data_IF_886169079261
#
_entry.id   IF_886169079261
#
_cell.length_a   1.000
_cell.length_b   1.000
_cell.length_c   1.000
_cell.angle_alpha   90.00
_cell.angle_beta   90.00
_cell.angle_gamma   90.00
#
_symmetry.space_group_name_H-M   'P 1'
#
loop_
_entity.id
_entity.type
_entity.pdbx_description
1 polymer ?
#
# COMPACT_ATOMS: atom_id res chain seq x y z
N UNK A 1 0.23 -51.16 2.54
CA UNK A 1 -0.39 -50.42 1.77
C UNK A 1 -1.68 -50.93 1.33
N UNK A 2 -2.95 -49.36 1.75
CA UNK A 2 -4.20 -49.46 1.37
C UNK A 2 -4.36 -48.36 1.42
N UNK A 3 -5.51 -47.80 0.12
CA UNK A 3 -6.05 -46.37 -0.07
C UNK A 3 -6.97 -45.97 0.26
N UNK A 4 -7.08 -44.70 0.15
CA UNK A 4 -8.77 -44.50 0.82
C UNK A 4 -9.41 -43.96 1.44
N UNK A 5 -9.21 -42.01 1.70
CA UNK A 5 -10.79 -41.78 1.92
C UNK A 5 -10.57 -40.32 1.54
N UNK A 6 -10.12 -39.68 0.22
CA UNK A 6 -11.00 -38.45 -0.43
C UNK A 6 -12.68 -38.45 0.25
N UNK A 7 -13.20 -37.35 1.15
CA UNK A 7 -14.19 -37.28 1.39
C UNK A 7 -14.98 -35.90 1.24
N UNK A 8 -15.02 -36.00 -0.17
CA UNK A 8 -15.57 -34.54 -0.80
C UNK A 8 -17.31 -34.56 -0.98
N UNK A 9 -18.30 -34.65 -0.57
CA UNK A 9 -19.50 -34.55 -1.06
C UNK A 9 -20.52 -33.40 -0.73
N UNK A 10 -20.60 -31.93 -0.63
CA UNK A 10 -21.26 -31.31 0.37
C UNK A 10 -22.72 -31.81 -0.93
N UNK A 11 -23.91 -32.28 0.26
CA UNK A 11 -24.85 -32.57 -0.34
C UNK A 11 -26.32 -31.23 -0.20
N UNK A 12 -27.11 -31.46 -1.03
CA UNK A 12 -27.73 -29.99 -0.95
C UNK A 12 -28.71 -29.53 0.22
N UNK A 13 -27.78 -29.50 1.31
CA UNK A 13 -28.37 -28.78 2.83
C UNK A 13 -27.35 -28.70 3.60
N UNK A 14 -25.73 -28.31 3.55
CA UNK A 14 -24.63 -28.59 3.94
C UNK A 14 -24.68 -27.88 5.19
N UNK A 15 -24.63 -28.67 6.02
CA UNK A 15 -24.42 -28.03 7.64
C UNK A 15 -23.15 -27.72 7.80
N UNK A 16 -22.59 -26.78 8.24
CA UNK A 16 -20.94 -26.48 8.29
C UNK A 16 -20.46 -27.70 9.51
N UNK A 17 -20.20 -28.27 8.76
CA UNK A 17 -18.94 -29.20 9.90
C UNK A 17 -17.73 -28.44 10.32
N UNK A 18 -18.02 -28.40 11.37
CA UNK A 18 -16.70 -28.15 12.11
C UNK A 18 -15.76 -28.97 12.67
N UNK A 19 -14.79 -29.33 12.70
CA UNK A 19 -14.14 -30.64 13.14
C UNK A 19 -13.56 -30.20 14.86
N UNK A 20 -13.83 -29.27 15.07
CA UNK A 20 -13.65 -28.88 16.53
C UNK A 20 -13.78 -27.42 16.69
N UNK A 21 -14.32 -27.17 18.47
CA UNK A 21 -14.58 -26.44 19.13
C UNK A 21 -13.59 -25.28 18.57
N UNK A 22 -12.07 -25.11 18.22
CA UNK A 22 -11.54 -24.06 17.56
C UNK A 22 -11.35 -23.83 16.47
N UNK A 23 -12.26 -24.48 15.71
CA UNK A 23 -12.73 -24.49 14.12
C UNK A 23 -14.13 -23.43 13.95
N UNK A 24 -14.99 -23.71 15.08
CA UNK A 24 -15.72 -23.36 15.44
C UNK A 24 -15.75 -21.73 15.52
N UNK A 25 -14.54 -21.24 16.71
CA UNK A 25 -14.45 -20.22 17.74
C UNK A 25 -13.77 -19.18 15.81
N UNK A 26 -12.35 -19.97 15.51
CA UNK A 26 -12.39 -19.23 14.34
C UNK A 26 -13.12 -18.52 13.19
N UNK A 27 -13.99 -19.51 12.88
CA UNK A 27 -14.96 -19.17 11.96
C UNK A 27 -16.07 -17.61 12.52
N UNK A 28 -16.34 -17.85 13.68
CA UNK A 28 -17.19 -16.86 14.28
C UNK A 28 -16.11 -15.80 14.50
N UNK A 29 -15.26 -15.78 14.99
CA UNK A 29 -14.21 -14.64 14.96
C UNK A 29 -13.62 -13.97 13.58
N UNK A 30 -13.78 -14.85 11.93
CA UNK A 30 -13.78 -14.38 10.75
C UNK A 30 -15.06 -13.67 10.58
N UNK A 31 -16.28 -14.26 10.46
CA UNK A 31 -17.39 -13.51 10.71
C UNK A 31 -17.42 -12.00 11.78
N UNK A 32 -17.44 -12.22 12.56
CA UNK A 32 -17.25 -10.71 13.14
C UNK A 32 -16.08 -9.22 12.74
N UNK A 33 -15.15 -10.39 12.43
CA UNK A 33 -13.68 -9.62 12.02
C UNK A 33 -14.40 -9.00 10.33
N UNK A 34 -15.45 -9.58 9.39
CA UNK A 34 -15.78 -9.05 8.45
C UNK A 34 -16.98 -8.40 8.47
N UNK A 35 -17.86 -8.04 9.63
CA UNK A 35 -18.72 -7.16 9.76
C UNK A 35 -18.02 -5.97 10.70
N UNK A 36 -16.79 -5.93 11.30
CA UNK A 36 -16.16 -4.73 11.81
C UNK A 36 -15.34 -3.97 10.63
N UNK A 37 -14.83 -5.09 9.86
CA UNK A 37 -13.80 -4.45 8.42
C UNK A 37 -15.17 -3.90 7.59
N UNK A 38 -15.83 -4.10 7.70
CA UNK A 38 -17.46 -3.47 6.70
C UNK A 38 -17.58 -1.98 7.24
N UNK A 39 -17.56 -2.00 8.93
CA UNK A 39 -18.16 -0.43 9.26
C UNK A 39 -16.93 0.91 8.63
N UNK A 40 -17.78 2.04 8.50
CA UNK A 40 -17.05 3.13 7.86
C UNK A 40 -16.17 3.96 8.56
N UNK A 41 -16.55 3.76 9.68
CA UNK A 41 -15.91 4.32 10.68
C UNK A 41 -14.69 3.73 10.48
N UNK A 42 -14.49 2.55 11.41
CA UNK A 42 -13.14 1.56 11.26
C UNK A 42 -12.15 1.71 10.08
N UNK A 43 -13.10 1.90 8.73
CA UNK A 43 -11.88 1.97 7.93
C UNK A 43 -11.73 2.95 7.83
N UNK A 44 -11.93 4.23 8.04
CA UNK A 44 -11.50 5.93 8.08
C UNK A 44 -10.74 5.83 8.79
N UNK A 45 -10.74 5.41 9.91
CA UNK A 45 -10.11 5.15 10.97
C UNK A 45 -8.21 4.73 10.28
N UNK A 46 -8.27 3.53 10.26
CA UNK A 46 -7.32 2.16 9.97
C UNK A 46 -6.97 2.80 8.35
N UNK A 47 -7.98 3.64 7.76
CA UNK A 47 -6.67 4.05 6.46
C UNK A 47 -6.19 5.14 6.71
N UNK A 48 -6.42 5.98 7.55
CA UNK A 48 -5.27 7.11 8.39
C UNK A 48 -4.26 6.67 9.21
N UNK A 49 -4.31 5.70 9.50
CA UNK A 49 -3.47 5.08 10.46
C UNK A 49 -2.33 3.87 9.34
N UNK A 50 -2.74 3.68 8.26
CA UNK A 50 -2.15 3.30 7.47
C UNK A 50 -1.28 4.17 6.55
N UNK A 51 -1.59 5.48 6.45
CA UNK A 51 -1.14 6.18 5.51
C UNK A 51 -0.23 6.80 6.23
N UNK A 52 -0.18 6.85 7.17
CA UNK A 52 0.79 7.74 8.60
C UNK A 52 2.10 6.53 9.07
N UNK A 53 1.98 5.35 8.76
CA UNK A 53 2.74 4.61 9.60
C UNK A 53 3.39 3.37 8.60
N UNK A 54 2.71 2.98 7.23
CA UNK A 54 2.64 1.96 5.89
C UNK A 54 4.25 3.06 5.40
N UNK A 55 5.31 1.73 4.84
CA UNK A 55 6.19 2.28 4.76
C UNK A 55 6.07 1.20 2.86
N UNK A 56 7.18 1.23 1.84
CA UNK A 56 7.54 0.79 1.07
C UNK A 56 8.86 0.88 1.40
N UNK A 57 9.38 -0.91 0.94
CA UNK A 57 10.33 -1.61 1.04
C UNK A 57 10.71 -1.69 -0.43
N UNK A 58 12.01 -1.90 -1.29
CA UNK A 58 12.18 -2.55 -2.58
C UNK A 58 13.14 -3.19 -2.18
N UNK A 59 13.42 -4.81 -3.12
CA UNK A 59 14.55 -5.43 -2.48
C UNK A 59 14.94 -5.78 -4.67
N UNK A 60 16.00 -5.55 -5.09
CA UNK A 60 16.35 -6.13 -6.31
C UNK A 60 16.35 -7.97 -6.53
N UNK A 61 15.64 -8.06 -7.65
CA UNK A 61 16.16 -9.45 -7.93
C UNK A 61 17.22 -9.66 -8.63
N UNK A 62 17.33 -11.11 -8.89
CA UNK A 62 19.05 -11.27 -9.94
C UNK A 62 19.65 -10.63 -10.10
N UNK A 63 18.60 -10.32 -11.69
CA UNK A 63 18.51 -9.89 -12.51
C UNK A 63 18.75 -7.84 -12.56
N UNK A 64 18.17 -7.53 -11.67
CA UNK A 64 18.02 -6.23 -11.33
C UNK A 64 19.25 -5.84 -10.31
N UNK A 65 20.17 -6.99 -9.90
CA UNK A 65 21.59 -6.49 -9.05
C UNK A 65 22.66 -6.22 -10.15
N UNK A 66 22.47 -7.22 -11.32
CA UNK A 66 23.92 -7.10 -12.75
C UNK A 66 23.38 -5.56 -13.67
N UNK A 67 21.76 -5.16 -13.68
CA UNK A 67 21.35 -4.10 -14.52
C UNK A 67 21.23 -3.11 -14.09
N UNK A 68 20.93 -2.81 -12.38
CA UNK A 68 20.33 -1.74 -12.14
C UNK A 68 22.26 -0.71 -11.38
N UNK A 69 22.67 -0.23 -12.35
CA UNK A 69 23.94 0.81 -11.50
C UNK A 69 23.24 1.92 -11.14
N UNK A 70 24.26 2.72 -10.36
CA UNK A 70 23.92 4.30 -10.17
C UNK A 70 23.15 5.13 -10.88
N UNK A 71 23.61 4.79 -11.98
CA UNK A 71 23.21 5.60 -12.88
C UNK A 71 22.20 5.16 -14.00
N UNK A 72 21.78 4.06 -14.13
CA UNK A 72 20.16 3.52 -14.37
C UNK A 72 19.31 4.31 -13.92
N UNK A 73 17.49 4.32 -14.87
CA UNK A 73 16.76 5.27 -14.48
C UNK A 73 16.27 4.97 -13.37
N UNK A 74 16.16 3.43 -12.83
CA UNK A 74 15.87 2.99 -11.61
C UNK A 74 16.98 2.75 -10.63
N UNK A 75 18.14 2.93 -10.47
CA UNK A 75 19.06 2.86 -9.35
C UNK A 75 18.72 3.61 -8.00
N UNK A 76 17.71 4.73 -8.38
CA UNK A 76 17.96 5.69 -7.10
C UNK A 76 16.86 4.52 -6.57
N UNK A 77 15.88 4.04 -6.68
CA UNK A 77 14.89 2.93 -6.17
C UNK A 77 15.33 1.64 -5.65
N UNK A 78 16.66 1.02 -5.93
CA UNK A 78 17.05 -0.23 -6.09
C UNK A 78 16.98 -0.82 -4.46
N UNK A 79 17.17 -0.01 -3.58
CA UNK A 79 17.15 -0.17 -2.09
C UNK A 79 16.20 1.06 -1.14
N UNK A 80 15.18 0.67 -1.24
CA UNK A 80 14.15 1.70 -0.64
C UNK A 80 14.38 0.99 0.72
N UNK A 81 14.15 1.24 1.83
CA UNK A 81 14.03 0.77 3.06
C UNK A 81 13.14 1.40 4.09
N UNK A 82 12.34 1.24 4.70
CA UNK A 82 11.20 2.05 5.60
C UNK A 82 10.89 3.04 5.10
N UNK A 83 10.46 3.70 3.44
CA UNK A 83 10.55 4.79 3.17
C UNK A 83 9.06 5.22 3.19
N UNK A 84 8.77 6.09 4.00
CA UNK A 84 7.27 6.35 4.35
C UNK A 84 6.27 6.76 3.36
N UNK A 85 4.98 6.60 3.27
CA UNK A 85 4.01 7.01 2.16
C UNK A 85 4.01 8.48 2.17
N UNK A 86 3.93 9.42 2.72
CA UNK A 86 4.27 10.80 2.94
C UNK A 86 5.74 11.13 2.65
N UNK A 87 6.39 10.21 1.86
CA UNK A 87 7.73 10.95 1.55
C UNK A 87 7.97 10.67 -0.50
N UNK A 88 6.71 10.25 -0.71
CA UNK A 88 6.34 10.02 -2.21
C UNK A 88 5.63 11.49 -2.42
N UNK A 89 6.78 12.16 -3.09
CA UNK A 89 6.08 13.53 -3.76
C UNK A 89 6.49 13.66 -5.15
N UNK A 90 7.01 12.59 -5.56
CA UNK A 90 8.06 13.14 -7.20
C UNK A 90 7.88 11.63 -7.73
N UNK A 91 7.89 11.26 -8.84
CA UNK A 91 8.61 10.02 -10.15
C UNK A 91 9.15 8.95 -9.37
N UNK A 92 9.54 8.79 -7.94
CA UNK A 92 10.01 7.61 -7.49
C UNK A 92 8.64 6.23 -7.31
N UNK A 93 7.91 6.68 -6.69
CA UNK A 93 6.78 5.96 -7.04
C UNK A 93 6.37 4.94 -8.17
N UNK A 94 6.66 5.68 -9.23
CA UNK A 94 6.82 5.42 -10.66
C UNK A 94 7.73 4.99 -10.97
N UNK A 95 8.75 5.10 -10.62
CA UNK A 95 9.92 4.28 -10.93
C UNK A 95 9.77 3.01 -10.48
N UNK A 96 9.79 2.77 -8.96
CA UNK A 96 9.46 1.48 -8.01
C UNK A 96 8.46 0.66 -9.41
N UNK A 97 7.43 1.01 -9.52
CA UNK A 97 6.41 0.21 -10.12
C UNK A 97 6.71 -0.34 -11.99
N UNK A 98 7.50 0.85 -11.92
CA UNK A 98 8.07 0.15 -13.98
C UNK A 98 9.39 -0.58 -13.69
N UNK A 99 10.23 -0.32 -12.44
CA UNK A 99 10.92 -1.31 -12.23
C UNK A 99 10.59 -2.54 -11.72
N UNK A 100 9.56 -2.72 -11.41
CA UNK A 100 8.80 -4.11 -10.75
C UNK A 100 8.47 -4.92 -12.24
N UNK A 101 7.48 -4.31 -12.73
CA UNK A 101 7.03 -4.87 -14.21
C UNK A 101 8.46 -5.45 -15.02
N UNK A 102 9.45 -4.40 -15.28
CA UNK A 102 10.04 -4.70 -16.01
C UNK A 102 11.14 -5.99 -14.95
N UNK A 103 10.71 -6.52 -14.26
CA UNK A 103 11.60 -7.67 -12.92
C UNK A 103 12.99 -7.68 -12.68
N UNK A 104 13.08 -6.03 -12.35
CA UNK A 104 14.87 -5.30 -11.82
C UNK A 104 14.23 -5.74 -10.26
N UNK A 105 13.05 -5.37 -9.93
CA UNK A 105 12.85 -5.08 -8.75
C UNK A 105 11.64 -5.59 -7.89
N UNK A 106 11.84 -6.46 -6.81
CA UNK A 106 10.09 -5.99 -5.90
C UNK A 106 10.29 -5.46 -5.11
N UNK A 107 9.28 -4.75 -4.95
CA UNK A 107 8.62 -3.78 -3.86
C UNK A 107 7.24 -4.69 -2.64
N UNK A 108 7.58 -4.14 -1.88
CA UNK A 108 6.13 -4.16 -0.57
C UNK A 108 5.94 -2.91 0.09
N UNK A 109 4.33 -3.02 0.58
CA UNK A 109 4.27 -1.56 0.94
C UNK A 109 2.98 -2.48 2.23
N UNK A 110 3.84 -2.60 3.21
CA UNK A 110 3.45 -2.60 4.94
C UNK A 110 3.31 -1.80 5.86
N UNK A 111 2.58 -1.91 6.90
CA UNK A 111 2.58 -1.56 7.91
C UNK A 111 3.32 -2.58 9.28
N UNK A 112 4.85 -1.44 9.62
CA UNK A 112 5.77 -2.70 10.28
C UNK A 112 4.61 -2.89 11.66
N UNK A 113 5.28 -4.63 11.59
CA UNK A 113 4.77 -5.42 13.09
C UNK A 113 4.28 -4.39 14.21
N UNK A 114 5.29 -3.75 14.35
CA UNK A 114 6.04 -2.79 15.75
C UNK A 114 4.52 -2.31 15.61
N UNK A 115 3.88 -1.39 14.70
CA UNK A 115 2.83 -0.77 15.14
C UNK A 115 1.08 -1.31 15.02
N UNK A 116 1.27 -2.88 14.75
CA UNK A 116 0.05 -3.29 14.93
C UNK A 116 -0.49 -3.39 16.25
N UNK A 117 0.40 -4.31 17.21
CA UNK A 117 -0.21 -3.96 18.68
C UNK A 117 -0.67 -2.50 19.32
N UNK A 118 0.16 -1.38 19.16
CA UNK A 118 -0.48 -0.44 19.56
C UNK A 118 -1.80 0.33 18.81
N UNK A 119 -1.99 -0.27 17.63
CA UNK A 119 -3.32 -0.03 17.02
C UNK A 119 -4.34 -0.85 17.45
N UNK A 120 -4.31 -2.03 17.72
CA UNK A 120 -5.14 -3.04 17.85
C UNK A 120 -5.63 -2.95 19.71
N UNK A 121 -4.36 -2.19 20.41
CA UNK A 121 -4.91 -2.14 21.66
C UNK A 121 -5.75 -0.89 21.86
N UNK A 122 -5.57 0.26 20.74
CA UNK A 122 -6.33 1.03 21.28
C UNK A 122 -7.66 1.11 20.62
N UNK A 123 -7.95 0.37 19.92
CA UNK A 123 -9.64 -0.10 19.18
C UNK A 123 -10.07 -1.01 20.17
N UNK A 124 -9.38 -2.06 21.05
CA UNK A 124 -9.86 -3.02 21.53
C UNK A 124 -10.18 -2.01 23.31
N UNK A 125 -9.45 -1.07 23.42
CA UNK A 125 -9.68 -0.35 24.74
C UNK A 125 -11.57 0.07 24.68
N UNK A 126 -11.89 0.49 23.25
CA UNK A 126 -13.41 0.78 23.21
C UNK A 126 -14.20 -0.63 22.96
N UNK A 127 -13.60 -1.29 23.08
CA UNK A 127 -14.30 -2.76 22.46
C UNK A 127 -14.24 -3.26 23.55
N UNK A 128 -13.73 -3.85 24.14
CA UNK A 128 -13.28 -4.55 25.56
C UNK A 128 -14.36 -4.58 26.48
N UNK A 129 -14.97 -5.48 27.35
CA UNK A 129 -15.77 -5.36 28.61
C UNK A 129 -15.13 -5.44 29.41
N UNK A 130 -15.41 -4.43 30.54
CA UNK A 130 -15.13 -4.34 31.97
C UNK A 130 -14.85 -5.30 33.02
N UNK A 131 -15.22 -6.42 32.86
CA UNK A 131 -15.82 -7.72 33.68
C UNK A 131 -14.02 -8.24 33.97
N UNK A 132 -13.84 -8.57 34.97
CA UNK A 132 -12.41 -9.35 35.67
C UNK A 132 -12.48 -10.92 35.91
N UNK A 133 -13.81 -11.19 35.48
CA UNK A 133 -14.09 -12.82 35.47
C UNK A 133 -13.30 -13.61 34.62
N UNK A 134 -13.21 -14.87 34.66
CA UNK A 134 -12.84 -16.02 33.90
C UNK A 134 -13.27 -15.67 32.63
N UNK A 135 -14.46 -16.18 32.67
CA UNK A 135 -14.98 -15.85 31.16
C UNK A 135 -15.00 -14.16 30.80
N UNK A 136 -14.93 -13.07 31.39
CA UNK A 136 -14.86 -11.69 30.41
C UNK A 136 -13.53 -11.89 30.21
N UNK A 137 -12.66 -12.51 30.64
CA UNK A 137 -11.02 -12.21 30.38
C UNK A 137 -11.08 -13.07 28.99
N UNK A 138 -11.62 -14.55 28.76
CA UNK A 138 -11.55 -14.89 27.70
C UNK A 138 -12.23 -14.63 26.81
N UNK A 139 -13.51 -13.74 26.91
CA UNK A 139 -14.19 -13.00 25.86
C UNK A 139 -13.34 -12.10 25.25
N UNK A 140 -12.74 -11.12 26.30
CA UNK A 140 -11.66 -10.16 25.88
C UNK A 140 -10.80 -10.80 24.88
N UNK A 141 -10.26 -11.73 24.99
CA UNK A 141 -8.99 -12.13 24.21
C UNK A 141 -9.52 -12.62 23.03
N UNK A 142 -10.75 -13.41 22.60
CA UNK A 142 -11.70 -13.68 21.52
C UNK A 142 -12.02 -12.28 20.57
N UNK A 143 -12.46 -10.84 21.70
CA UNK A 143 -12.46 -9.63 20.95
C UNK A 143 -11.10 -9.12 20.46
N UNK A 144 -10.05 -9.29 20.85
CA UNK A 144 -8.71 -8.90 20.51
C UNK A 144 -8.15 -9.08 19.66
N UNK A 145 -8.21 -10.75 18.89
CA UNK A 145 -8.47 -11.63 18.09
C UNK A 145 -8.68 -11.43 16.68
N UNK A 146 -10.40 -10.87 16.60
CA UNK A 146 -10.94 -10.79 16.14
C UNK A 146 -10.59 -8.98 15.47
N UNK A 147 -10.23 -8.06 16.08
CA UNK A 147 -9.96 -6.79 15.91
C UNK A 147 -8.63 -7.32 14.74
N UNK A 148 -7.69 -7.68 15.69
CA UNK A 148 -6.36 -8.62 15.00
C UNK A 148 -6.50 -8.55 13.33
N UNK A 149 -7.61 -9.63 13.14
CA UNK A 149 -8.11 -10.68 12.03
C UNK A 149 -8.93 -9.26 11.18
N UNK A 150 -9.42 -8.53 12.00
CA UNK A 150 -10.10 -7.32 11.17
C UNK A 150 -9.41 -6.55 10.06
N UNK A 151 -8.41 -5.90 10.93
CA UNK A 151 -7.56 -5.05 10.42
C UNK A 151 -6.29 -5.82 9.51
N UNK A 152 -5.52 -7.09 9.85
CA UNK A 152 -4.32 -7.40 9.54
C UNK A 152 -4.71 -8.07 8.54
N UNK A 153 -5.60 -8.92 8.38
CA UNK A 153 -6.08 -10.01 7.17
C UNK A 153 -7.41 -9.54 6.34
N UNK A 154 -8.23 -8.40 6.52
CA UNK A 154 -8.94 -7.58 5.88
C UNK A 154 -9.19 -6.25 5.36
N UNK A 155 -8.68 -5.72 6.63
CA UNK A 155 -8.24 -4.21 6.14
C UNK A 155 -7.39 -3.36 5.32
N UNK A 156 -5.62 -4.35 5.91
CA UNK A 156 -5.08 -3.98 5.11
C UNK A 156 -4.05 -4.40 3.92
N UNK A 157 -4.50 -5.69 3.15
CA UNK A 157 -4.74 -6.04 1.98
C UNK A 157 -5.52 -5.22 1.02
N UNK A 158 -6.59 -4.58 1.55
CA UNK A 158 -7.64 -3.87 0.68
C UNK A 158 -6.78 -2.28 0.62
N UNK A 159 -6.51 -2.22 1.66
CA UNK A 159 -5.87 -0.18 2.51
C UNK A 159 -4.43 -0.35 0.72
N UNK A 160 -3.68 -1.50 1.01
CA UNK A 160 -2.50 -1.13 0.52
C UNK A 160 -2.54 -1.26 -1.34
N UNK A 161 -3.67 -2.24 -1.92
CA UNK A 161 -3.88 -1.59 -2.85
C UNK A 161 -4.60 -0.19 -3.36
N UNK A 162 -5.41 0.22 -1.98
CA UNK A 162 -6.11 1.82 -2.40
C UNK A 162 -4.49 2.88 -2.45
N UNK A 163 -4.03 2.47 -1.55
CA UNK A 163 -2.67 3.26 -1.66
C UNK A 163 -1.66 3.25 -2.50
N UNK A 164 -1.17 2.01 -3.32
CA UNK A 164 -0.45 1.79 -4.75
C UNK A 164 -1.20 2.72 -5.26
N UNK A 165 -2.73 2.89 -5.77
CA UNK A 165 -3.32 3.04 -6.67
C UNK A 165 -2.90 4.48 -6.49
N UNK A 166 -3.11 5.40 -5.22
CA UNK A 166 -3.20 6.65 -5.11
C UNK A 166 -1.45 7.14 -5.31
N UNK A 167 -0.46 6.67 -4.73
CA UNK A 167 1.04 6.66 -5.39
C UNK A 167 1.58 6.51 -6.72
N UNK A 168 0.51 5.85 -7.48
CA UNK A 168 0.66 6.00 -8.78
C UNK A 168 -0.17 6.89 -9.50
N UNK A 169 -1.18 7.67 -9.19
CA UNK A 169 -1.91 8.36 -9.19
C UNK A 169 -0.80 9.70 -9.12
N UNK A 170 -0.73 10.29 -7.76
CA UNK A 170 0.17 11.21 -7.42
C UNK A 170 1.22 11.22 -8.35
N UNK A 171 2.13 10.15 -8.54
CA UNK A 171 3.31 10.26 -9.18
C UNK A 171 3.08 10.53 -10.84
N UNK A 172 2.14 10.05 -11.45
CA UNK A 172 1.71 10.51 -12.68
C UNK A 172 1.15 11.82 -12.86
N UNK A 173 0.30 12.10 -11.87
CA UNK A 173 -0.25 13.70 -12.00
C UNK A 173 1.74 14.89 -12.05
N UNK A 174 2.51 14.24 -11.23
CA UNK A 174 3.37 14.78 -10.81
C UNK A 174 4.70 15.25 -12.44
N UNK A 175 4.49 13.61 -12.67
CA UNK A 175 5.52 14.04 -14.38
C UNK A 175 4.50 14.71 -15.41
N UNK A 176 3.17 14.23 -15.30
CA UNK A 176 2.17 15.39 -16.13
C UNK A 176 2.63 16.67 -16.39
N UNK A 177 2.52 17.28 -14.94
CA UNK A 177 3.11 18.92 -14.86
C UNK A 177 4.47 19.11 -14.85
N UNK A 178 5.35 18.06 -14.97
CA UNK A 178 6.73 18.55 -15.36
C UNK A 178 7.10 18.45 -16.72
N UNK A 179 6.40 17.30 -17.30
CA UNK A 179 6.21 17.49 -19.06
C UNK A 179 5.30 18.90 -19.46
N UNK A 180 3.97 19.45 -18.99
CA UNK A 180 3.87 20.40 -19.50
C UNK A 180 4.84 21.80 -19.72
N UNK A 181 5.22 21.84 -18.25
CA UNK A 181 6.05 22.73 -17.89
C UNK A 181 7.37 22.75 -19.02
N UNK A 182 7.99 21.80 -19.12
CA UNK A 182 9.07 21.22 -20.02
C UNK A 182 8.64 21.70 -22.01
N UNK A 183 7.42 21.04 -21.49
CA UNK A 183 6.72 21.82 -23.28
C UNK A 183 6.75 23.17 -23.27
N UNK A 184 5.86 23.53 -22.72
CA UNK A 184 5.31 25.34 -22.60
C UNK A 184 6.93 26.07 -22.76
N UNK A 185 7.90 25.92 -21.98
CA UNK A 185 9.15 26.46 -22.13
C UNK A 185 9.81 26.02 -23.61
N UNK A 186 9.49 24.97 -23.82
CA UNK A 186 10.25 25.18 -25.54
C UNK A 186 9.42 25.74 -25.96
N UNK A 187 7.54 25.45 -25.98
CA UNK A 187 6.66 26.50 -26.92
C UNK A 187 7.07 27.93 -26.86
N UNK A 188 7.03 28.27 -26.11
CA UNK A 188 7.38 29.61 -25.41
C UNK A 188 8.60 30.53 -25.79
N UNK A 189 9.43 29.39 -26.85
CA UNK A 189 10.72 30.23 -26.92
C UNK A 189 10.54 31.35 -28.14
N UNK A 190 11.37 32.51 -27.57
CA UNK A 190 11.42 33.73 -28.78
C UNK A 190 12.32 33.02 -29.87
N UNK A 191 11.23 33.46 -31.14
CA UNK A 191 12.19 33.29 -32.34
C UNK A 191 13.78 33.53 -32.70
N UNK A 192 14.62 33.26 -32.93
CA UNK A 192 16.34 33.58 -32.60
C UNK A 192 16.58 34.56 -33.87
N UNK A 193 16.85 35.70 -33.09
CA UNK A 193 16.86 37.46 -33.40
C UNK A 193 18.53 36.96 -34.05
N UNK A 194 18.62 37.24 -35.54
CA UNK A 194 20.13 37.42 -35.69
C UNK A 194 20.42 39.45 -35.52
N UNK A 195 21.68 39.48 -35.01
CA UNK A 195 22.15 40.63 -34.70
C UNK A 195 22.46 41.13 -36.49
N UNK A 196 21.61 41.72 -36.89
CA UNK A 196 22.11 42.28 -38.37
C UNK A 196 22.82 43.50 -37.96
N UNK A 197 24.17 42.95 -38.48
CA UNK A 197 25.66 44.38 -38.36
C UNK A 197 25.22 44.80 -39.29
N UNK A 198 24.93 46.54 -38.95
CA UNK A 198 25.26 47.28 -39.49
C UNK A 198 24.62 47.91 -40.90
N UNK A 199 22.97 48.32 -40.50
CA UNK A 199 23.38 49.90 -41.67
C UNK A 199 22.58 51.21 -41.15
N UNK A 200 23.37 51.65 -40.22
CA UNK A 200 22.80 53.33 -40.29
C UNK A 200 22.40 53.86 -41.47
N UNK A 201 21.22 53.99 -41.03
CA UNK A 201 20.86 55.49 -41.40
C UNK A 201 19.94 56.76 -40.64
N UNK A 202 21.26 57.25 -40.58
CA UNK A 202 20.77 58.50 -39.71
C UNK A 202 19.66 59.44 -40.68
N UNK A 203 18.27 59.46 -40.06
CA UNK A 203 17.41 60.15 -40.48
C UNK A 203 17.68 62.22 -40.01
N UNK A 204 18.28 62.57 -41.02
CA UNK A 204 18.24 64.04 -40.19
C UNK A 204 17.42 64.82 -40.64
N UNK A 205 16.96 65.49 -40.60
CA UNK A 205 16.09 67.33 -40.04
C UNK A 205 14.26 66.51 -39.83
#
# INVERSE_FOLDING_TARGET
>A
MAAAHVGREAGPGGVVQFPSAEHVLRAARHMAAAEIAAEPGVRAVVRDIYWRHAVVNTKPTPAGKEALDPFHLFGGVKHLHKKPLAAFSDDCFLKVNAAAKAGFLEYEVLVPEEVVPELVDEMNAMYASEGVSRHARAWNEQRYQTLRVAITSMLFPVLRKEVEGRLLLEAREWVGAQMADSMWAKASMAPWRTKVSGAGVDEEE
#
